data_IF_607770731671
#
_entry.id   IF_607770731671
#
_cell.length_a   1.000
_cell.length_b   1.000
_cell.length_c   1.000
_cell.angle_alpha   90.00
_cell.angle_beta   90.00
_cell.angle_gamma   90.00
#
_symmetry.space_group_name_H-M   'P 1'
#
loop_
_entity.id
_entity.type
_entity.pdbx_description
1 polymer ?
#
# COMPACT_ATOMS: atom_id res chain seq x y z
N UNK A 1 -23.56 25.48 38.20
CA UNK A 1 -23.63 25.36 36.87
C UNK A 1 -22.63 25.18 35.97
N UNK A 2 -21.39 24.41 36.31
CA UNK A 2 -19.64 24.45 35.73
C UNK A 2 -19.59 22.35 35.13
N UNK A 3 -20.99 21.77 36.03
CA UNK A 3 -20.47 20.16 35.97
C UNK A 3 -21.12 19.09 35.16
N UNK A 4 -22.23 20.03 34.21
CA UNK A 4 -22.92 19.03 33.40
C UNK A 4 -21.98 19.28 31.62
N UNK A 5 -21.48 20.16 31.53
CA UNK A 5 -21.40 20.51 29.95
C UNK A 5 -19.37 20.07 30.11
N UNK A 6 -19.13 19.25 31.25
CA UNK A 6 -17.74 18.82 31.13
C UNK A 6 -17.68 17.46 30.47
N UNK A 7 -18.18 16.32 31.46
CA UNK A 7 -19.04 14.93 31.04
C UNK A 7 -19.03 14.75 29.57
N UNK A 8 -19.62 15.15 28.19
CA UNK A 8 -19.90 15.29 26.82
C UNK A 8 -18.63 15.25 26.33
N UNK A 9 -17.79 16.16 26.72
CA UNK A 9 -16.34 16.90 26.23
C UNK A 9 -15.60 15.88 26.25
N UNK A 10 -15.06 15.48 27.27
CA UNK A 10 -14.21 14.63 27.59
C UNK A 10 -14.65 13.20 27.41
N UNK A 11 -15.80 12.85 26.93
CA UNK A 11 -16.12 11.43 26.39
C UNK A 11 -16.01 11.56 24.82
N UNK A 12 -16.21 12.55 24.19
CA UNK A 12 -15.39 12.91 22.83
C UNK A 12 -14.20 12.73 22.86
N UNK A 13 -13.66 13.72 24.02
CA UNK A 13 -11.79 13.91 23.35
C UNK A 13 -11.37 12.27 23.49
N UNK A 14 -12.01 11.67 24.67
CA UNK A 14 -11.00 9.73 24.73
C UNK A 14 -11.28 9.51 23.70
N UNK A 15 -12.79 9.57 22.41
CA UNK A 15 -12.76 8.68 21.48
C UNK A 15 -11.90 8.86 20.44
N UNK A 16 -12.07 10.56 19.90
CA UNK A 16 -11.94 10.73 18.53
C UNK A 16 -10.17 11.11 18.85
N UNK A 17 -9.69 11.17 19.81
CA UNK A 17 -8.54 11.55 20.13
C UNK A 17 -7.77 9.72 19.54
N UNK A 18 -8.01 8.52 20.18
CA UNK A 18 -7.68 7.10 19.38
C UNK A 18 -7.78 6.90 17.77
N UNK A 19 -9.55 7.17 17.83
CA UNK A 19 -9.74 7.25 16.46
C UNK A 19 -8.83 8.12 15.35
N UNK A 20 -8.51 9.08 15.74
CA UNK A 20 -7.26 9.91 14.93
C UNK A 20 -5.87 8.89 14.81
N UNK A 21 -5.86 8.41 15.78
CA UNK A 21 -4.43 7.83 15.62
C UNK A 21 -4.45 6.52 14.82
N UNK A 22 -5.73 5.77 14.96
CA UNK A 22 -5.73 4.78 14.11
C UNK A 22 -5.98 5.13 12.38
N UNK A 23 -6.59 6.08 12.43
CA UNK A 23 -6.56 6.81 10.77
C UNK A 23 -5.72 7.13 10.50
N UNK A 24 -4.77 7.92 10.91
CA UNK A 24 -3.45 8.36 10.88
C UNK A 24 -2.52 7.19 10.37
N UNK A 25 -2.34 6.95 11.34
CA UNK A 25 -1.27 4.90 11.02
C UNK A 25 -2.08 3.82 10.09
N UNK A 26 -3.17 4.21 9.39
CA UNK A 26 -3.78 3.41 8.35
C UNK A 26 -3.46 4.23 7.18
N UNK A 27 -3.60 5.82 6.81
CA UNK A 27 -3.26 6.14 5.99
C UNK A 27 -1.22 6.50 6.05
N UNK A 28 -0.69 6.27 6.73
CA UNK A 28 0.86 5.74 7.25
C UNK A 28 1.03 4.91 6.53
N UNK A 29 0.54 3.88 6.65
CA UNK A 29 0.45 2.49 6.20
C UNK A 29 0.15 2.25 4.19
N UNK A 30 -0.65 3.12 4.06
CA UNK A 30 -1.06 2.70 2.82
C UNK A 30 0.05 3.69 2.10
N UNK A 31 0.44 4.91 2.70
CA UNK A 31 1.17 5.49 1.90
C UNK A 31 3.08 4.96 1.77
N UNK A 32 3.09 4.50 2.77
CA UNK A 32 4.34 3.83 2.65
C UNK A 32 4.49 2.93 1.48
N UNK A 33 3.03 1.90 1.44
CA UNK A 33 2.92 1.22 0.58
C UNK A 33 3.03 1.46 -0.94
N UNK A 34 2.23 2.17 -1.29
CA UNK A 34 2.39 3.68 -2.59
C UNK A 34 3.53 3.61 -3.30
N UNK A 35 4.28 4.14 -2.10
CA UNK A 35 5.42 4.70 -2.38
C UNK A 35 6.68 3.39 -2.85
N UNK A 36 6.65 2.65 -2.05
CA UNK A 36 7.28 1.05 -2.46
C UNK A 36 6.57 0.34 -4.04
N UNK A 37 5.60 0.71 -4.35
CA UNK A 37 4.49 0.37 -5.39
C UNK A 37 5.82 1.22 -6.48
N UNK A 38 5.47 2.96 -6.19
CA UNK A 38 6.20 3.28 -7.56
C UNK A 38 7.69 3.58 -7.27
N UNK A 39 8.63 3.44 -6.52
CA UNK A 39 10.00 2.91 -6.40
C UNK A 39 10.08 1.62 -7.50
N UNK A 40 9.41 0.30 -7.41
CA UNK A 40 9.59 -0.95 -7.78
C UNK A 40 8.78 -0.35 -9.26
N UNK A 41 7.93 0.72 -9.77
CA UNK A 41 7.70 0.72 -11.07
C UNK A 41 9.04 1.73 -11.90
N UNK A 42 9.32 2.43 -11.06
CA UNK A 42 10.62 3.99 -11.15
C UNK A 42 12.25 2.86 -11.67
N UNK A 43 11.54 1.98 -10.98
CA UNK A 43 12.89 1.17 -11.43
C UNK A 43 12.96 0.08 -12.71
N UNK A 44 11.65 -0.26 -12.70
CA UNK A 44 11.38 -1.29 -14.14
C UNK A 44 11.12 -0.39 -15.09
N UNK A 45 10.73 0.77 -14.93
CA UNK A 45 10.57 1.72 -16.04
C UNK A 45 11.74 1.99 -16.48
N UNK A 46 13.07 2.82 -15.64
CA UNK A 46 14.28 2.70 -15.57
C UNK A 46 15.52 1.70 -16.70
N UNK A 47 15.23 0.69 -16.02
CA UNK A 47 15.60 -0.71 -16.57
C UNK A 47 15.39 -0.66 -18.40
N UNK A 48 13.76 -0.62 -18.37
CA UNK A 48 13.34 -0.99 -19.80
C UNK A 48 13.83 0.36 -20.45
N UNK A 49 14.12 1.89 -20.10
CA UNK A 49 14.69 3.05 -20.86
C UNK A 49 16.18 2.96 -21.36
N UNK A 50 16.72 2.51 -20.34
CA UNK A 50 18.34 1.74 -20.59
C UNK A 50 18.00 0.84 -21.44
N UNK A 51 17.54 -0.35 -21.32
CA UNK A 51 17.61 -1.30 -22.37
C UNK A 51 17.23 -0.71 -24.13
N UNK A 52 16.59 -0.64 -23.74
CA UNK A 52 15.63 0.25 -25.29
C UNK A 52 16.76 1.93 -25.94
N UNK A 53 17.23 2.29 -25.58
CA UNK A 53 18.07 2.91 -25.37
C UNK A 53 19.50 3.08 -26.14
N UNK A 54 19.64 1.68 -24.93
CA UNK A 54 21.47 1.36 -25.18
C UNK A 54 21.36 0.04 -26.93
N UNK A 55 20.08 -0.68 -26.51
CA UNK A 55 19.92 -1.22 -27.83
C UNK A 55 20.34 -0.51 -29.19
N UNK A 56 19.93 0.71 -29.35
CA UNK A 56 19.82 1.42 -30.77
C UNK A 56 21.40 1.96 -30.76
N UNK A 57 22.47 1.90 -30.15
CA UNK A 57 23.50 2.17 -29.68
C UNK A 57 24.30 0.89 -30.19
N UNK A 58 23.83 -0.43 -30.72
CA UNK A 58 24.28 -1.42 -30.25
C UNK A 58 23.69 -2.55 -31.53
N UNK A 59 24.29 -2.42 -32.77
CA UNK A 59 24.23 -3.50 -34.08
C UNK A 59 24.07 -4.69 -34.01
N UNK A 60 25.21 -5.42 -32.78
CA UNK A 60 25.24 -6.39 -32.77
C UNK A 60 23.92 -7.38 -32.11
N UNK A 61 23.06 -5.89 -31.40
CA UNK A 61 22.20 -7.04 -30.56
C UNK A 61 20.82 -7.85 -31.59
N UNK A 62 20.16 -8.70 -30.96
CA UNK A 62 18.79 -8.86 -31.91
C UNK A 62 18.42 -8.18 -32.00
N UNK A 63 17.55 -8.17 -33.04
CA UNK A 63 16.12 -7.24 -33.56
C UNK A 63 15.08 -7.68 -32.44
N UNK A 64 14.66 -9.27 -31.54
CA UNK A 64 13.91 -9.06 -30.64
C UNK A 64 14.34 -8.76 -29.53
N UNK A 65 15.43 -7.95 -29.02
CA UNK A 65 15.77 -7.89 -27.61
C UNK A 65 14.92 -6.68 -26.59
N UNK A 66 14.71 -5.79 -27.61
CA UNK A 66 13.40 -5.04 -26.99
C UNK A 66 12.18 -5.53 -27.21
N UNK A 67 11.59 -6.66 -27.75
CA UNK A 67 11.02 -7.25 -27.09
C UNK A 67 10.99 -8.06 -25.69
N UNK A 68 12.07 -8.97 -25.96
CA UNK A 68 12.17 -9.88 -24.77
C UNK A 68 12.31 -8.58 -23.84
N UNK A 69 12.56 -7.46 -23.35
CA UNK A 69 13.16 -7.03 -22.48
C UNK A 69 11.98 -6.42 -22.27
N UNK A 70 11.01 -6.00 -22.82
CA UNK A 70 9.83 -5.91 -22.63
C UNK A 70 8.95 -6.81 -21.74
N UNK A 71 8.94 -8.34 -21.85
CA UNK A 71 8.26 -9.06 -22.02
C UNK A 71 8.99 -9.42 -20.56
N UNK A 72 10.18 -9.90 -20.58
CA UNK A 72 10.65 -10.15 -18.97
C UNK A 72 10.22 -8.89 -18.11
N UNK A 73 9.93 -7.86 -18.06
CA UNK A 73 9.98 -6.65 -17.23
C UNK A 73 7.47 -6.75 -16.57
N UNK A 74 7.48 -7.08 -17.97
CA UNK A 74 5.90 -7.40 -17.61
C UNK A 74 5.81 -8.70 -17.12
N UNK A 75 6.41 -9.81 -17.13
CA UNK A 75 6.58 -11.19 -16.68
C UNK A 75 6.34 -10.66 -15.19
N UNK A 76 7.81 -9.82 -14.34
CA UNK A 76 8.07 -9.47 -13.41
C UNK A 76 6.83 -9.33 -12.75
N UNK A 77 5.97 -7.73 -13.11
CA UNK A 77 5.03 -7.23 -12.82
C UNK A 77 3.84 -8.11 -12.90
N UNK A 78 3.48 -8.70 -13.51
CA UNK A 78 2.65 -9.91 -13.60
C UNK A 78 2.28 -11.55 -12.35
N UNK A 79 4.06 -11.59 -12.09
CA UNK A 79 4.30 -12.17 -11.18
C UNK A 79 4.07 -11.53 -9.69
N UNK A 80 4.57 -10.49 -9.36
CA UNK A 80 4.66 -9.61 -8.21
C UNK A 80 2.94 -9.17 -8.11
N UNK A 81 1.70 -8.93 -9.07
CA UNK A 81 0.19 -9.06 -8.76
C UNK A 81 0.06 -9.99 -8.31
N UNK A 82 0.37 -11.15 -8.88
CA UNK A 82 -0.15 -12.40 -8.50
C UNK A 82 0.01 -12.78 -7.15
N UNK A 83 1.55 -12.60 -6.94
CA UNK A 83 1.90 -12.52 -5.06
C UNK A 83 1.42 -11.65 -4.71
N UNK A 84 0.80 -10.46 -4.50
CA UNK A 84 0.03 -9.72 -3.70
C UNK A 84 -1.24 -10.29 -3.42
N UNK A 85 -2.15 -11.16 -4.76
CA UNK A 85 -3.52 -11.12 -4.50
C UNK A 85 -3.13 -12.84 -4.01
N UNK A 86 -2.75 -13.61 -3.59
CA UNK A 86 -1.99 -14.74 -3.05
C UNK A 86 -2.85 -14.80 -1.79
N UNK A 87 -4.41 -15.73 -1.56
CA UNK A 87 -4.49 -15.50 -0.20
C UNK A 87 -3.84 -17.15 0.11
N UNK A 88 -3.04 -17.71 -0.33
CA UNK A 88 -2.51 -19.29 0.78
C UNK A 88 -1.24 -19.09 0.71
N UNK A 89 -0.33 -19.17 1.42
CA UNK A 89 1.33 -19.65 2.33
C UNK A 89 1.62 -20.34 1.01
N UNK A 90 0.79 -21.35 0.11
CA UNK A 90 1.64 -22.42 -0.73
C UNK A 90 1.82 -21.97 -1.75
N UNK A 91 0.89 -21.36 -2.19
CA UNK A 91 0.53 -20.25 -3.45
C UNK A 91 1.63 -19.06 -3.91
N UNK A 92 1.74 -18.61 -2.63
CA UNK A 92 2.67 -17.63 -2.40
C UNK A 92 4.16 -18.01 -3.01
N UNK A 93 4.18 -19.11 -2.02
CA UNK A 93 5.76 -19.98 -1.95
C UNK A 93 6.15 -19.98 -3.63
N UNK A 94 5.45 -20.86 -4.72
CA UNK A 94 5.54 -21.21 -6.00
C UNK A 94 5.75 -19.79 -6.64
N UNK A 95 4.97 -18.82 -6.65
CA UNK A 95 5.06 -17.65 -7.18
C UNK A 95 6.14 -16.59 -7.02
N UNK A 96 6.49 -16.90 -5.83
CA UNK A 96 7.91 -16.51 -4.90
C UNK A 96 8.79 -16.63 -5.74
N UNK A 97 9.04 -18.39 -5.93
CA UNK A 97 10.18 -18.64 -6.78
C UNK A 97 10.09 -18.41 -8.57
N UNK A 98 9.08 -17.99 -8.66
CA UNK A 98 8.87 -17.47 -10.11
C UNK A 98 9.11 -15.86 -10.17
N UNK A 99 8.87 -15.57 -9.36
CA UNK A 99 9.24 -13.67 -9.08
C UNK A 99 11.26 -13.83 -9.32
N UNK A 100 11.60 -14.80 -8.37
CA UNK A 100 12.99 -14.54 -7.97
C UNK A 100 13.71 -15.25 -9.61
N UNK A 101 13.29 -15.84 -10.46
CA UNK A 101 13.71 -16.63 -11.95
C UNK A 101 13.43 -15.67 -12.76
N UNK A 102 12.12 -15.13 -12.50
CA UNK A 102 12.22 -13.57 -13.40
C UNK A 102 12.94 -12.23 -13.22
N UNK A 103 13.35 -11.99 -12.21
CA UNK A 103 14.45 -10.87 -11.61
C UNK A 103 16.13 -11.85 -12.04
N UNK A 104 16.13 -12.96 -11.69
CA UNK A 104 17.36 -13.52 -12.15
C UNK A 104 17.60 -13.92 -14.33
N UNK A 105 16.51 -13.82 -14.86
CA UNK A 105 16.58 -14.02 -16.34
C UNK A 105 16.70 -12.29 -16.57
N UNK A 106 15.86 -11.02 -16.05
CA UNK A 106 16.20 -9.76 -16.46
C UNK A 106 17.70 -9.72 -16.42
N UNK A 107 18.23 -10.16 -14.78
CA UNK A 107 19.33 -9.91 -14.83
C UNK A 107 20.87 -10.36 -15.94
N UNK A 108 20.29 -11.69 -16.26
CA UNK A 108 21.02 -12.57 -17.36
C UNK A 108 21.00 -11.47 -18.73
N UNK A 109 19.41 -11.34 -19.14
CA UNK A 109 19.63 -10.34 -19.91
C UNK A 109 20.10 -9.10 -19.81
N UNK A 110 20.65 -8.23 -19.25
CA UNK A 110 20.66 -7.09 -18.66
C UNK A 110 22.44 -7.18 -18.90
N UNK A 111 22.95 -8.54 -18.83
CA UNK A 111 24.00 -9.00 -19.33
C UNK A 111 24.97 -8.84 -20.69
N UNK A 112 23.78 -9.22 -21.52
CA UNK A 112 23.98 -9.20 -22.94
C UNK A 112 24.41 -7.67 -23.27
N UNK A 113 23.95 -6.81 -22.88
CA UNK A 113 24.39 -5.46 -22.69
C UNK A 113 26.21 -5.12 -22.46
N UNK A 114 26.12 -5.97 -21.19
CA UNK A 114 27.74 -5.67 -21.08
C UNK A 114 28.48 -6.52 -22.21
N UNK A 115 28.19 -7.25 -22.93
CA UNK A 115 28.76 -8.41 -23.61
C UNK A 115 28.83 -7.35 -25.35
N UNK A 116 27.64 -6.68 -25.44
CA UNK A 116 27.58 -5.25 -26.68
C UNK A 116 28.61 -4.20 -26.80
N UNK A 117 29.38 -4.39 -25.71
CA UNK A 117 30.40 -3.69 -25.92
C UNK A 117 30.24 -2.54 -25.23
N UNK A 118 28.89 -2.29 -24.48
CA UNK A 118 28.58 -1.02 -23.71
C UNK A 118 29.99 -0.78 -22.34
N UNK A 119 30.40 0.35 -22.36
CA UNK A 119 30.62 0.91 -21.33
C UNK A 119 30.32 0.33 -19.99
N UNK A 120 31.33 -0.73 -18.98
CA UNK A 120 30.94 -0.93 -17.72
C UNK A 120 29.85 -0.17 -17.11
N UNK A 121 30.55 1.03 -16.71
CA UNK A 121 29.82 2.04 -15.51
C UNK A 121 28.07 2.28 -15.86
N UNK A 122 27.95 2.37 -17.37
CA UNK A 122 26.59 2.32 -17.74
C UNK A 122 26.07 1.10 -17.67
N UNK A 123 26.80 -0.15 -17.68
CA UNK A 123 25.62 -1.34 -17.63
C UNK A 123 25.35 -1.76 -15.64
N UNK A 124 26.52 -1.31 -15.29
CA UNK A 124 26.61 -1.41 -13.82
C UNK A 124 25.12 -0.02 -13.18
N UNK A 125 24.93 0.56 -13.82
CA UNK A 125 24.09 1.97 -12.95
C UNK A 125 22.74 1.22 -13.75
N UNK A 126 22.59 -0.10 -14.73
CA UNK A 126 21.27 -0.74 -14.82
C UNK A 126 21.17 -1.83 -14.21
N UNK A 127 22.50 -2.53 -13.56
CA UNK A 127 22.59 -3.44 -11.89
C UNK A 127 21.91 -2.58 -10.75
N UNK A 128 21.93 -1.68 -10.23
CA UNK A 128 21.90 -0.90 -9.49
C UNK A 128 20.30 -0.90 -10.02
N UNK A 129 19.73 -0.07 -10.49
CA UNK A 129 18.27 -0.24 -10.53
C UNK A 129 17.40 -1.63 -10.28
N UNK A 130 18.02 -2.73 -10.85
CA UNK A 130 17.62 -4.31 -10.44
C UNK A 130 17.85 -4.22 -9.65
N UNK A 131 19.03 -4.27 -8.45
CA UNK A 131 19.18 -4.75 -7.06
C UNK A 131 18.52 -3.49 -6.12
N UNK A 132 17.73 -2.44 -6.65
CA UNK A 132 17.11 -1.96 -6.13
C UNK A 132 15.40 -2.31 -6.48
N UNK A 133 15.37 -2.39 -7.92
CA UNK A 133 13.59 -3.36 -7.91
C UNK A 133 13.64 -4.85 -6.44
N UNK A 134 15.08 -5.42 -6.71
CA UNK A 134 14.53 -6.41 -5.73
C UNK A 134 14.32 -5.96 -4.39
N UNK A 135 15.39 -5.05 -4.09
CA UNK A 135 15.16 -4.69 -2.84
C UNK A 135 13.28 -3.85 -2.42
N UNK A 136 12.96 -2.97 -3.09
CA UNK A 136 11.83 -2.62 -3.38
C UNK A 136 11.04 -3.88 -3.31
N UNK A 137 11.26 -4.27 -3.90
CA UNK A 137 9.94 -6.04 -4.11
C UNK A 137 10.37 -7.10 -2.44
N UNK A 138 11.20 -7.17 -2.11
CA UNK A 138 11.43 -7.28 -0.39
C UNK A 138 10.73 -6.71 0.62
N UNK A 139 10.87 -5.12 0.41
CA UNK A 139 9.96 -3.86 0.96
C UNK A 139 8.61 -4.22 1.03
N UNK A 140 8.26 -4.30 -0.13
CA UNK A 140 7.18 -4.89 -0.60
C UNK A 140 6.12 -6.07 -0.05
N UNK A 141 7.23 -7.45 0.02
CA UNK A 141 6.71 -8.60 0.77
C UNK A 141 6.21 -8.83 2.04
N UNK A 142 7.21 -8.09 2.83
CA UNK A 142 7.56 -7.71 3.98
C UNK A 142 6.24 -6.56 4.10
N UNK A 143 5.91 -5.94 3.96
CA UNK A 143 4.36 -5.15 4.06
C UNK A 143 3.35 -5.96 3.70
N UNK A 144 3.36 -6.34 3.03
CA UNK A 144 2.25 -7.65 2.42
C UNK A 144 2.24 -8.67 3.34
N UNK A 145 2.90 -9.12 3.60
CA UNK A 145 2.82 -10.47 4.56
C UNK A 145 2.82 -9.91 6.00
N UNK A 146 3.06 -8.67 6.71
CA UNK A 146 2.78 -8.08 7.63
C UNK A 146 1.58 -7.52 7.62
N UNK A 147 0.76 -8.19 7.55
CA UNK A 147 -1.02 -7.70 7.56
C UNK A 147 -1.29 -6.62 8.26
N UNK A 148 -1.92 -5.68 8.44
CA UNK A 148 -2.14 -4.86 9.04
C UNK A 148 -2.77 -5.42 10.51
N UNK A 149 -2.59 -5.64 11.62
CA UNK A 149 -3.25 -5.96 12.81
C UNK A 149 -4.42 -5.70 13.20
N UNK A 150 -5.16 -6.64 13.32
CA UNK A 150 -6.87 -6.73 12.95
C UNK A 150 -6.98 -5.41 13.62
N UNK A 151 -6.55 -5.40 15.13
CA UNK A 151 -6.13 -4.34 15.69
C UNK A 151 -6.59 -3.28 15.23
N UNK A 152 -6.37 -2.56 14.61
CA UNK A 152 -6.60 -1.26 14.17
C UNK A 152 -7.68 -1.31 13.54
N UNK A 153 -8.43 -1.92 12.65
CA UNK A 153 -9.61 -1.77 12.09
C UNK A 153 -10.52 -2.40 13.28
N UNK A 154 -10.41 -3.31 14.00
CA UNK A 154 -11.36 -3.64 15.07
C UNK A 154 -11.40 -2.81 16.06
N UNK A 155 -10.43 -1.68 16.63
CA UNK A 155 -10.38 -0.15 17.39
C UNK A 155 -10.87 0.79 16.55
N UNK A 156 -11.35 0.99 15.30
CA UNK A 156 -11.85 1.84 14.97
C UNK A 156 -13.35 1.70 14.56
N UNK A 157 -13.83 0.20 14.61
CA UNK A 157 -14.90 -0.23 14.75
C UNK A 157 -15.94 -0.26 16.15
N UNK A 158 -14.57 0.02 17.17
CA UNK A 158 -15.12 -0.38 18.78
C UNK A 158 -15.51 1.24 19.34
N UNK A 159 -14.41 2.12 18.74
CA UNK A 159 -14.30 3.18 18.83
C UNK A 159 -15.47 4.02 18.25
N UNK A 160 -15.96 3.83 17.63
CA UNK A 160 -17.52 4.26 16.62
C UNK A 160 -18.32 3.24 17.46
N UNK A 161 -18.75 2.27 17.84
CA UNK A 161 -19.66 2.32 18.46
C UNK A 161 -19.56 2.73 19.88
N UNK A 162 -18.26 3.01 20.39
CA UNK A 162 -18.45 2.76 22.04
C UNK A 162 -19.34 4.15 21.96
N UNK A 163 -18.85 5.44 20.76
CA UNK A 163 -19.08 6.50 20.67
C UNK A 163 -20.95 6.78 20.67
N UNK A 164 -21.82 5.94 19.95
CA UNK A 164 -23.37 6.02 19.98
C UNK A 164 -24.08 5.53 21.06
N UNK A 165 -23.24 4.90 22.05
CA UNK A 165 -23.69 3.97 23.14
C UNK A 165 -23.59 5.39 24.19
N UNK A 166 -22.49 6.01 24.27
CA UNK A 166 -22.14 7.11 25.43
C UNK A 166 -23.11 8.51 25.06
N UNK A 167 -23.14 8.55 24.06
CA UNK A 167 -23.62 10.08 23.02
C UNK A 167 -25.14 9.80 23.28
N UNK A 168 -25.91 8.39 22.87
CA UNK A 168 -27.07 8.28 23.20
C UNK A 168 -27.98 9.05 24.84
N UNK A 169 -27.54 8.69 25.58
CA UNK A 169 -28.02 9.21 26.63
C UNK A 169 -28.18 10.89 26.48
N UNK A 170 -27.20 11.28 26.40
CA UNK A 170 -26.81 12.82 26.24
C UNK A 170 -27.76 13.73 25.55
N UNK A 171 -27.89 12.70 24.04
CA UNK A 171 -29.16 12.99 23.17
C UNK A 171 -30.62 13.29 23.74
N UNK A 172 -30.73 11.97 24.33
CA UNK A 172 -32.06 11.57 24.84
C UNK A 172 -32.25 12.91 25.66
N UNK A 173 -30.87 13.61 26.96
CA UNK A 173 -31.46 14.82 27.52
C UNK A 173 -31.79 15.90 26.95
N UNK A 174 -31.26 15.94 25.90
CA UNK A 174 -31.55 17.33 25.05
C UNK A 174 -32.63 17.26 24.11
N UNK A 175 -33.86 16.40 24.34
CA UNK A 175 -34.88 15.81 23.73
C UNK A 175 -35.63 16.51 24.69
N UNK A 176 -35.39 15.92 25.96
CA UNK A 176 -36.31 16.20 27.03
C UNK A 176 -36.42 17.80 27.59
N UNK A 177 -35.10 18.30 27.47
CA UNK A 177 -34.70 19.78 27.71
C UNK A 177 -34.92 21.07 26.84
N UNK A 178 -35.04 20.38 25.94
CA UNK A 178 -35.89 21.49 24.72
C UNK A 178 -36.95 21.51 24.19
N UNK A 179 -37.79 21.84 24.17
CA UNK A 179 -39.19 22.22 23.76
C UNK A 179 -39.56 21.06 22.63
N UNK A 180 -39.04 21.15 22.13
CA UNK A 180 -39.05 20.04 20.65
C UNK A 180 -38.47 18.37 20.68
N UNK A 181 -39.86 17.87 20.71
CA UNK A 181 -39.13 16.62 21.20
C UNK A 181 -38.48 15.85 20.65
N UNK A 182 -39.09 16.15 19.05
CA UNK A 182 -38.75 15.33 17.33
C UNK A 182 -37.19 15.62 17.40
N UNK A 183 -36.57 16.42 17.83
CA UNK A 183 -34.68 17.23 17.51
C UNK A 183 -34.27 16.01 17.74
N UNK A 184 -34.33 15.73 19.05
CA UNK A 184 -33.38 14.83 19.90
C UNK A 184 -33.26 13.25 19.27
N UNK A 185 -34.64 12.82 18.41
CA UNK A 185 -34.95 11.49 18.44
C UNK A 185 -33.97 11.53 16.68
N UNK A 186 -34.28 12.62 15.83
CA UNK A 186 -33.95 12.69 14.33
C UNK A 186 -32.32 12.21 14.68
N UNK A 187 -31.70 13.45 15.51
CA UNK A 187 -30.05 13.90 15.53
C UNK A 187 -29.70 12.22 15.85
N UNK A 188 -30.25 11.18 16.99
CA UNK A 188 -29.90 10.04 17.29
C UNK A 188 -30.32 8.90 16.26
N UNK A 189 -31.08 9.12 15.41
CA UNK A 189 -31.62 7.92 14.32
C UNK A 189 -30.15 8.52 13.09
N UNK A 190 -30.24 9.69 12.80
CA UNK A 190 -28.97 10.04 11.74
C UNK A 190 -27.51 9.72 12.58
N UNK A 191 -27.30 9.67 13.59
CA UNK A 191 -25.80 9.81 14.14
C UNK A 191 -25.95 7.57 13.97
N UNK A 192 -26.72 7.20 14.40
CA UNK A 192 -27.01 5.67 14.04
C UNK A 192 -26.79 5.04 12.30
N UNK A 193 -27.49 5.68 11.71
CA UNK A 193 -27.28 5.63 10.03
C UNK A 193 -26.14 6.13 9.43
N UNK A 194 -25.14 6.97 10.15
CA UNK A 194 -24.00 7.34 9.47
C UNK A 194 -22.79 6.94 10.40
N UNK A 195 -23.75 5.53 11.32
CA UNK A 195 -22.07 4.72 11.85
C UNK A 195 -22.31 3.44 11.05
#
# INVERSE_FOLDING_TARGET
HISSDLAPALFISLLVFPLSFALNAAYQRRESALQILSNVKGCALSIYMCHKCWRYSQPDLPDTYNVESAQNINIIFGAIRDYLQAISESHKEHVLNGIYVAMLDLSVHTDLLRLSGIPAPLVGRCFHDIRELVTNFERLRVFSDYRTPCVIRSFIKVSILMAAVFMAPYFAWISKSQSQPYLGYVLSLVLFWLL
#
